data_IF_171459672363
#
_entry.id   IF_171459672363
#
_cell.length_a   1.000
_cell.length_b   1.000
_cell.length_c   1.000
_cell.angle_alpha   90.00
_cell.angle_beta   90.00
_cell.angle_gamma   90.00
#
_symmetry.space_group_name_H-M   'P 1'
#
loop_
_entity.id
_entity.type
_entity.pdbx_description
1 polymer ?
#
# COMPACT_ATOMS: atom_id res chain seq x y z
N UNK A 1 -9.08 -20.85 19.94
CA UNK A 1 -8.10 -21.37 18.86
C UNK A 1 -7.59 -20.50 17.90
N UNK A 2 -6.19 -20.92 17.74
CA UNK A 2 -5.60 -20.34 15.92
C UNK A 2 -4.97 -21.20 15.05
N UNK A 3 -5.64 -20.76 14.06
CA UNK A 3 -4.85 -21.63 12.77
C UNK A 3 -4.84 -20.66 11.28
N UNK A 4 -4.07 -21.64 10.18
CA UNK A 4 -3.74 -20.91 9.27
C UNK A 4 -4.50 -19.26 9.16
N UNK A 5 -3.86 -18.77 10.26
CA UNK A 5 -3.69 -16.98 9.70
C UNK A 5 -5.10 -16.77 10.59
N UNK A 6 -5.90 -17.76 10.96
CA UNK A 6 -7.00 -16.70 11.74
C UNK A 6 -7.10 -17.28 12.61
N UNK A 7 -7.47 -16.37 13.83
CA UNK A 7 -8.08 -16.67 15.45
C UNK A 7 -9.43 -16.13 15.54
N UNK A 8 -9.57 -17.50 16.51
CA UNK A 8 -11.16 -16.68 17.07
C UNK A 8 -11.13 -16.63 18.26
N UNK A 9 -11.38 -15.11 18.71
CA UNK A 9 -11.30 -14.42 20.50
C UNK A 9 -12.74 -14.34 20.48
N UNK A 10 -12.51 -15.34 22.31
CA UNK A 10 -13.87 -14.79 22.55
C UNK A 10 -14.20 -13.42 23.24
N UNK A 11 -15.25 -13.06 23.41
CA UNK A 11 -15.76 -11.69 24.14
C UNK A 11 -15.95 -10.52 23.16
N UNK A 12 -15.82 -9.33 23.65
CA UNK A 12 -15.26 -8.01 23.24
C UNK A 12 -16.90 -7.54 22.53
N UNK A 13 -17.47 -7.54 23.43
CA UNK A 13 -18.92 -6.96 23.08
C UNK A 13 -19.19 -5.56 22.43
N UNK A 14 -17.98 -4.85 22.02
CA UNK A 14 -17.94 -3.31 21.48
C UNK A 14 -17.32 -3.47 20.25
N UNK A 15 -16.75 -4.46 19.81
CA UNK A 15 -15.24 -4.66 18.80
C UNK A 15 -16.56 -4.05 17.27
N UNK A 16 -15.95 -3.68 16.70
CA UNK A 16 -16.82 -3.31 15.53
C UNK A 16 -15.80 -4.00 14.16
N UNK A 17 -16.54 -4.20 12.87
CA UNK A 17 -16.17 -4.73 11.93
C UNK A 17 -15.29 -3.73 11.21
N UNK A 18 -14.18 -5.03 10.83
CA UNK A 18 -13.41 -4.37 10.31
C UNK A 18 -12.08 -3.01 11.40
N UNK A 19 -12.28 -3.73 12.47
CA UNK A 19 -11.82 -2.73 13.82
C UNK A 19 -10.14 -3.58 13.66
N UNK A 20 -9.09 -3.10 13.96
CA UNK A 20 -7.69 -3.29 13.95
C UNK A 20 -7.53 -3.96 16.02
N UNK A 21 -7.07 -4.81 16.09
CA UNK A 21 -6.59 -5.57 17.05
C UNK A 21 -5.26 -5.76 17.65
N UNK A 22 -4.99 -6.14 18.43
CA UNK A 22 -3.23 -5.93 18.40
C UNK A 22 -3.17 -7.36 19.77
N UNK A 23 -2.62 -8.82 19.88
CA UNK A 23 -2.13 -9.63 20.32
C UNK A 23 -1.26 -9.30 21.39
N UNK A 24 -1.01 -9.88 22.52
CA UNK A 24 -0.43 -10.03 23.95
C UNK A 24 1.40 -9.25 23.09
N UNK A 25 1.78 -10.70 22.07
CA UNK A 25 2.41 -10.86 21.33
C UNK A 25 3.10 -9.53 20.17
N UNK A 26 2.67 -8.57 20.02
CA UNK A 26 2.70 -7.05 19.31
C UNK A 26 2.15 -7.06 18.01
N UNK A 27 1.81 -8.93 17.78
CA UNK A 27 1.33 -9.21 16.26
C UNK A 27 -0.13 -8.35 16.16
N UNK A 28 -0.13 -8.08 14.82
CA UNK A 28 -1.80 -7.19 14.80
C UNK A 28 -2.94 -8.37 13.97
N UNK A 29 -4.22 -7.56 14.02
CA UNK A 29 -4.92 -8.49 13.39
C UNK A 29 -6.61 -7.47 12.71
N UNK A 30 -6.93 -7.89 12.11
CA UNK A 30 -8.57 -7.43 12.00
C UNK A 30 -9.35 -8.40 12.39
N UNK A 31 -10.93 -7.86 13.13
CA UNK A 31 -11.92 -8.20 13.45
C UNK A 31 -12.61 -8.33 11.94
N UNK A 32 -12.52 -9.21 11.03
CA UNK A 32 -13.41 -9.35 10.04
C UNK A 32 -15.25 -9.72 10.41
N UNK A 33 -14.94 -10.98 10.67
CA UNK A 33 -16.53 -11.97 10.91
C UNK A 33 -17.10 -11.64 12.82
N UNK A 34 -17.73 -10.82 13.21
CA UNK A 34 -18.80 -10.82 14.47
C UNK A 34 -19.33 -12.12 13.97
N UNK A 35 -19.39 -13.13 15.14
CA UNK A 35 -20.40 -13.46 15.14
C UNK A 35 -21.10 -13.53 16.61
N UNK A 36 -22.15 -13.89 17.11
CA UNK A 36 -22.81 -14.24 18.54
C UNK A 36 -21.92 -14.53 19.93
N UNK A 37 -21.03 -15.43 19.47
CA UNK A 37 -20.23 -15.90 20.74
C UNK A 37 -18.98 -15.44 20.56
N UNK A 38 -18.19 -15.09 18.98
CA UNK A 38 -16.79 -15.26 19.22
C UNK A 38 -16.63 -14.16 18.03
N UNK A 39 -15.48 -13.74 17.66
CA UNK A 39 -14.82 -12.86 16.61
C UNK A 39 -13.94 -13.22 15.62
N UNK A 40 -13.96 -13.35 14.59
CA UNK A 40 -13.16 -14.72 13.71
C UNK A 40 -12.28 -12.85 13.20
N UNK A 41 -10.92 -13.27 13.49
CA UNK A 41 -9.83 -12.51 13.18
C UNK A 41 -8.41 -12.89 12.51
N UNK A 42 -8.49 -11.98 11.52
CA UNK A 42 -7.61 -12.16 10.45
C UNK A 42 -6.21 -11.76 11.35
N UNK A 43 -5.37 -12.59 10.95
CA UNK A 43 -3.88 -12.00 11.60
C UNK A 43 -2.86 -11.36 10.27
N UNK A 44 -2.68 -10.30 10.71
CA UNK A 44 -1.33 -9.74 10.56
C UNK A 44 0.00 -9.82 10.26
N UNK A 45 0.46 -11.14 10.20
CA UNK A 45 1.66 -11.29 10.68
C UNK A 45 1.77 -13.11 10.74
N UNK A 46 2.81 -13.43 11.53
CA UNK A 46 2.88 -14.98 11.67
C UNK A 46 1.98 -15.24 12.79
N UNK A 47 1.34 -16.29 12.69
CA UNK A 47 0.43 -17.01 14.17
C UNK A 47 1.17 -17.55 14.92
N UNK A 48 2.39 -18.60 14.79
CA UNK A 48 3.25 -19.15 15.16
C UNK A 48 3.26 -18.35 16.76
N UNK A 49 3.58 -17.12 16.88
CA UNK A 49 3.39 -16.15 17.87
C UNK A 49 2.24 -16.02 19.21
N UNK A 50 1.34 -16.40 18.22
CA UNK A 50 0.02 -15.99 19.12
C UNK A 50 -0.53 -17.60 19.58
N UNK A 51 -1.11 -18.04 20.53
CA UNK A 51 -1.35 -18.90 21.69
C UNK A 51 -2.71 -18.96 21.96
N UNK A 52 -3.65 -20.14 22.22
CA UNK A 52 -4.87 -20.00 22.82
C UNK A 52 -4.51 -19.48 24.07
N UNK A 53 -5.70 -18.35 25.16
CA UNK A 53 -5.63 -17.85 25.98
C UNK A 53 -4.71 -16.70 25.70
N UNK A 54 -4.22 -15.95 24.90
CA UNK A 54 -3.52 -15.02 24.60
C UNK A 54 -4.24 -13.54 24.66
N UNK A 55 -4.47 -12.97 25.16
CA UNK A 55 -5.14 -11.52 25.43
C UNK A 55 -5.49 -10.86 24.27
N UNK A 56 -6.26 -10.20 23.72
CA UNK A 56 -6.19 -9.79 22.42
C UNK A 56 -6.88 -8.19 22.60
N UNK A 57 -6.14 -7.02 22.36
CA UNK A 57 -6.70 -6.11 23.04
C UNK A 57 -7.14 -5.11 21.62
N UNK A 58 -8.04 -4.54 21.74
CA UNK A 58 -8.96 -3.56 20.65
C UNK A 58 -8.29 -2.67 20.95
N UNK A 59 -7.72 -1.60 19.49
CA UNK A 59 -7.48 -0.40 19.48
C UNK A 59 -8.47 0.75 18.92
N UNK A 60 -9.61 0.17 19.28
CA UNK A 60 -10.82 1.53 18.93
C UNK A 60 -10.75 1.80 17.72
N UNK A 61 -9.83 1.48 16.60
CA UNK A 61 -9.99 2.17 15.27
C UNK A 61 -9.92 1.11 13.90
N UNK A 62 -10.77 1.28 13.01
CA UNK A 62 -11.18 0.47 12.06
C UNK A 62 -9.59 0.81 11.25
N UNK A 63 -9.09 -0.39 10.82
CA UNK A 63 -7.54 -0.41 9.98
C UNK A 63 -7.59 0.82 9.07
N UNK A 64 -6.29 1.50 9.34
CA UNK A 64 -5.89 2.47 9.23
C UNK A 64 -4.08 2.27 8.52
N UNK A 65 -3.53 3.37 7.70
CA UNK A 65 -2.23 3.60 7.52
C UNK A 65 -1.47 4.65 8.16
N UNK A 66 -0.01 4.96 8.23
CA UNK A 66 -0.08 6.41 8.45
C UNK A 66 0.05 6.65 6.54
N UNK A 67 -0.05 7.92 6.12
CA UNK A 67 -0.02 8.66 4.94
C UNK A 67 0.85 9.80 5.38
N UNK A 68 1.32 10.39 4.28
CA UNK A 68 1.84 11.94 4.10
C UNK A 68 3.20 12.13 3.43
N UNK A 69 3.90 12.73 2.96
CA UNK A 69 4.87 13.12 2.04
C UNK A 69 6.47 12.52 2.80
N UNK A 70 6.49 12.19 4.42
CA UNK A 70 7.39 11.90 5.08
C UNK A 70 7.63 10.06 4.60
N UNK A 71 6.61 9.72 3.97
CA UNK A 71 6.80 8.01 3.31
C UNK A 71 7.57 7.90 2.14
N UNK A 72 7.77 9.03 1.08
CA UNK A 72 8.18 9.22 0.11
C UNK A 72 9.76 8.69 0.28
N UNK A 73 10.52 7.66 -0.58
CA UNK A 73 11.47 7.24 -0.61
C UNK A 73 12.14 5.51 0.33
N UNK A 74 10.70 5.57 0.89
CA UNK A 74 10.38 4.43 2.01
C UNK A 74 9.44 3.33 1.45
N UNK A 75 10.37 2.12 2.15
CA UNK A 75 9.98 0.58 1.58
C UNK A 75 9.13 0.15 3.13
N UNK A 76 8.18 0.22 2.54
CA UNK A 76 7.03 -0.32 3.94
C UNK A 76 6.25 -1.33 3.66
N UNK A 77 5.99 -2.03 4.86
CA UNK A 77 5.22 -3.20 5.04
C UNK A 77 3.58 -2.47 4.60
N UNK A 78 2.74 -3.62 4.61
CA UNK A 78 1.30 -3.54 4.12
C UNK A 78 0.65 -2.47 5.44
N UNK A 79 1.02 -2.51 6.34
CA UNK A 79 0.10 -1.88 7.51
C UNK A 79 1.16 -0.13 7.47
N UNK A 80 2.02 -0.12 6.90
CA UNK A 80 2.96 1.40 6.88
C UNK A 80 3.86 1.09 7.57
N UNK A 81 4.27 0.04 8.39
CA UNK A 81 5.44 0.14 9.21
C UNK A 81 7.00 0.00 8.31
N UNK A 82 8.01 0.63 8.35
CA UNK A 82 9.30 0.46 7.84
C UNK A 82 9.97 -0.44 7.61
N UNK A 83 10.52 -0.95 6.87
CA UNK A 83 11.01 -2.07 6.37
C UNK A 83 12.48 -1.91 5.75
N UNK A 84 12.89 -0.42 5.56
CA UNK A 84 14.14 -0.33 4.62
C UNK A 84 15.51 -0.10 5.52
N UNK A 85 15.15 -0.21 6.89
CA UNK A 85 16.20 -0.09 7.96
C UNK A 85 16.69 1.17 8.39
N UNK A 86 15.66 2.19 7.44
CA UNK A 86 15.90 4.01 7.47
C UNK A 86 15.44 4.73 8.47
N UNK A 87 15.03 4.11 9.63
CA UNK A 87 14.39 4.37 10.93
C UNK A 87 12.59 4.58 10.80
N UNK A 88 12.58 5.05 11.76
CA UNK A 88 10.98 4.90 12.27
C UNK A 88 10.14 6.83 10.95
N UNK A 89 9.20 6.58 10.58
CA UNK A 89 8.47 7.61 10.07
C UNK A 89 8.06 8.52 11.03
N UNK A 90 8.87 10.22 10.76
CA UNK A 90 7.91 11.20 11.57
C UNK A 90 7.30 12.01 10.71
N UNK A 91 6.24 12.75 11.50
CA UNK A 91 5.16 13.39 10.56
C UNK A 91 4.07 12.82 9.68
N UNK A 92 3.42 11.57 10.19
CA UNK A 92 2.51 10.94 9.35
C UNK A 92 1.43 11.02 9.78
N UNK A 93 0.11 11.30 9.23
CA UNK A 93 -1.15 11.32 9.63
C UNK A 93 -1.42 10.01 9.30
N UNK A 94 -2.53 9.59 10.25
CA UNK A 94 -3.04 8.36 9.96
C UNK A 94 -4.76 8.41 8.61
N UNK A 95 -4.71 7.18 8.48
CA UNK A 95 -5.92 7.11 7.40
C UNK A 95 -6.21 6.20 6.89
N UNK A 96 -7.72 5.84 6.84
CA UNK A 96 -8.54 4.51 6.94
C UNK A 96 -8.38 3.78 5.65
N UNK A 97 -8.00 3.05 5.19
CA UNK A 97 -7.74 1.78 4.42
C UNK A 97 -8.77 1.83 3.44
N UNK A 98 -10.02 1.50 4.52
CA UNK A 98 -11.24 1.36 3.49
C UNK A 98 -12.17 2.80 3.64
N UNK A 99 -11.49 4.13 3.22
CA UNK A 99 -12.37 4.71 2.18
C UNK A 99 -13.31 4.78 0.89
N UNK A 100 -14.04 5.18 0.99
CA UNK A 100 -15.64 5.54 0.31
C UNK A 100 -14.95 6.05 -1.28
N UNK A 101 -14.76 6.00 -2.06
CA UNK A 101 -13.97 6.46 -3.43
C UNK A 101 -15.18 7.57 -3.40
N UNK A 102 -14.40 9.14 -4.05
CA UNK A 102 -15.69 10.33 -4.36
C UNK A 102 -16.80 9.59 -5.73
N UNK A 103 -17.54 10.34 -5.63
CA UNK A 103 -19.02 10.17 -6.25
C UNK A 103 -18.97 10.89 -7.19
N UNK A 104 -19.67 10.99 -8.62
CA UNK A 104 -20.01 11.47 -9.89
C UNK A 104 -19.79 13.26 -9.30
N UNK A 105 -20.11 13.92 -9.04
CA UNK A 105 -20.08 15.13 -8.70
C UNK A 105 -18.86 15.61 -8.62
N UNK A 106 -18.00 15.02 -7.46
CA UNK A 106 -16.56 15.19 -7.13
C UNK A 106 -15.63 14.90 -8.02
N UNK A 107 -16.04 14.57 -9.22
CA UNK A 107 -14.79 14.03 -10.16
C UNK A 107 -14.84 14.97 -11.85
N UNK A 108 -13.90 14.91 -12.20
CA UNK A 108 -13.56 15.92 -13.79
C UNK A 108 -13.27 15.05 -14.62
N UNK A 109 -13.67 15.15 -15.68
CA UNK A 109 -12.82 14.76 -17.00
C UNK A 109 -11.54 14.51 -16.83
N UNK A 110 -10.99 13.27 -17.12
CA UNK A 110 -9.17 13.19 -17.54
C UNK A 110 -8.88 14.09 -18.68
N UNK A 111 -8.05 15.05 -18.92
CA UNK A 111 -7.82 15.53 -19.25
C UNK A 111 -6.30 16.33 -19.51
N UNK A 112 -5.25 15.34 -18.49
CA UNK A 112 -4.20 15.80 -18.12
C UNK A 112 -3.09 14.32 -18.81
N UNK A 113 -2.14 14.68 -19.54
CA UNK A 113 -1.60 13.55 -19.92
C UNK A 113 -0.57 12.86 -18.24
N UNK A 114 -0.40 11.71 -18.82
CA UNK A 114 0.23 11.33 -17.76
C UNK A 114 1.64 10.15 -18.76
N UNK A 115 2.59 10.87 -18.84
CA UNK A 115 3.77 10.47 -19.72
C UNK A 115 4.37 8.94 -19.35
N UNK A 116 4.18 8.06 -19.62
CA UNK A 116 4.40 6.87 -19.66
C UNK A 116 6.58 6.71 -20.05
N UNK A 117 6.79 7.99 -21.24
CA UNK A 117 7.86 7.52 -21.57
C UNK A 117 8.14 6.66 -22.79
N UNK A 118 7.21 5.55 -23.02
CA UNK A 118 6.98 4.77 -24.14
C UNK A 118 6.45 5.17 -25.21
N UNK A 119 7.00 5.12 -26.03
CA UNK A 119 6.41 5.64 -27.75
C UNK A 119 5.34 4.68 -28.10
N UNK A 120 5.18 3.65 -27.89
CA UNK A 120 4.29 2.59 -28.11
C UNK A 120 2.69 2.55 -27.01
N UNK A 121 3.16 2.92 -26.22
CA UNK A 121 1.74 3.53 -25.31
C UNK A 121 1.55 4.74 -25.45
N UNK A 122 2.56 5.39 -25.42
CA UNK A 122 1.63 7.48 -25.31
C UNK A 122 1.24 7.63 -26.51
N UNK A 123 1.27 7.00 -27.79
CA UNK A 123 1.19 6.86 -29.06
C UNK A 123 -0.35 6.31 -29.48
N UNK A 124 -0.41 5.02 -29.11
CA UNK A 124 -1.35 4.27 -29.36
C UNK A 124 -2.32 3.94 -28.24
N UNK A 125 -2.04 4.09 -27.03
CA UNK A 125 -2.74 3.69 -25.37
C UNK A 125 -2.54 4.87 -24.67
N UNK A 126 -2.11 6.39 -25.11
CA UNK A 126 -2.17 7.38 -24.22
C UNK A 126 -3.19 7.28 -22.56
N UNK A 127 -2.53 7.19 -21.44
CA UNK A 127 -2.75 7.07 -20.46
C UNK A 127 -2.84 8.94 -19.70
N UNK A 128 -4.41 8.70 -19.00
CA UNK A 128 -4.06 10.51 -18.62
C UNK A 128 -4.66 10.32 -17.30
N UNK A 129 -3.95 11.63 -16.13
CA UNK A 129 -4.04 11.39 -15.05
C UNK A 129 -5.54 10.99 -14.58
N UNK A 130 -5.93 10.55 -13.77
CA UNK A 130 -6.88 9.81 -12.75
C UNK A 130 -7.63 9.01 -14.00
N UNK A 131 -6.69 8.03 -14.86
CA UNK A 131 -7.17 7.17 -15.07
C UNK A 131 -6.67 5.94 -14.98
N UNK A 132 -7.12 4.63 -15.31
CA UNK A 132 -6.79 3.09 -14.88
C UNK A 132 -7.08 2.62 -16.20
N UNK A 133 -5.33 2.05 -16.12
CA UNK A 133 -4.73 1.27 -17.01
C UNK A 133 -4.33 0.31 -17.01
N UNK A 134 -4.84 -0.99 -17.49
CA UNK A 134 -4.80 -2.55 -16.75
C UNK A 134 -3.29 -3.08 -17.66
N UNK A 135 -2.22 -3.64 -17.60
CA UNK A 135 -1.06 -4.09 -17.74
C UNK A 135 -1.12 -5.70 -17.47
N UNK A 136 -1.54 -6.22 -18.68
CA UNK A 136 -1.80 -7.49 -18.76
C UNK A 136 -1.10 -8.34 -19.64
N UNK A 137 -0.89 -9.40 -19.12
CA UNK A 137 -0.19 -10.32 -20.06
C UNK A 137 1.15 -11.47 -19.41
N UNK A 138 1.37 -12.78 -20.16
CA UNK A 138 1.95 -13.43 -19.82
C UNK A 138 3.04 -13.59 -18.64
N UNK A 139 3.44 -14.38 -18.29
CA UNK A 139 5.04 -14.64 -17.48
C UNK A 139 5.86 -13.63 -18.00
N UNK A 140 6.61 -12.95 -17.89
CA UNK A 140 8.39 -12.12 -18.12
C UNK A 140 7.67 -11.70 -19.68
N UNK A 141 6.68 -11.28 -19.39
CA UNK A 141 6.12 -10.38 -20.90
C UNK A 141 6.81 -8.76 -21.12
N UNK A 142 7.39 -8.21 -19.71
CA UNK A 142 7.36 -7.02 -19.25
C UNK A 142 6.99 -5.89 -18.53
N UNK A 143 5.92 -6.60 -18.19
CA UNK A 143 4.47 -6.22 -17.46
C UNK A 143 5.26 -5.11 -16.14
N UNK A 144 6.22 -5.60 -15.43
CA UNK A 144 6.90 -5.11 -14.23
C UNK A 144 7.77 -3.83 -15.33
N UNK A 145 8.76 -4.14 -16.15
CA UNK A 145 9.22 -3.18 -17.06
C UNK A 145 8.62 -1.66 -17.20
N UNK A 146 7.46 -1.70 -17.78
CA UNK A 146 6.31 -0.83 -18.09
C UNK A 146 5.99 -0.23 -17.10
N UNK A 147 6.13 -0.72 -15.72
CA UNK A 147 5.66 0.36 -14.57
C UNK A 147 6.95 1.01 -14.15
N UNK A 148 8.08 0.22 -14.01
CA UNK A 148 9.20 1.12 -13.57
C UNK A 148 9.40 2.28 -14.97
N UNK A 149 9.96 1.87 -15.80
CA UNK A 149 10.16 2.73 -16.98
C UNK A 149 9.22 3.96 -16.61
N UNK A 150 7.84 4.24 -16.19
CA UNK A 150 6.50 4.64 -16.33
C UNK A 150 7.18 5.80 -14.88
N UNK A 151 7.43 4.98 -14.18
CA UNK A 151 8.27 5.78 -12.74
C UNK A 151 9.17 6.49 -12.75
N UNK A 152 9.84 5.61 -13.45
CA UNK A 152 11.20 6.96 -13.94
C UNK A 152 11.13 7.68 -14.94
N UNK A 153 10.00 7.97 -15.73
CA UNK A 153 10.02 8.74 -16.54
C UNK A 153 9.23 10.15 -16.10
N UNK A 154 9.04 9.78 -15.00
CA UNK A 154 8.25 11.17 -13.61
C UNK A 154 9.18 11.89 -13.60
N UNK A 155 10.47 11.44 -13.54
CA UNK A 155 11.89 12.71 -13.01
C UNK A 155 11.96 13.99 -13.62
N UNK A 156 12.32 14.39 -14.70
CA UNK A 156 12.37 15.24 -15.64
C UNK A 156 10.87 16.38 -15.42
N UNK A 157 9.53 15.53 -15.21
CA UNK A 157 8.26 16.31 -14.88
C UNK A 157 8.59 17.03 -13.46
N UNK A 158 8.60 15.93 -12.33
CA UNK A 158 8.91 16.04 -10.93
C UNK A 158 10.01 17.44 -11.08
N UNK A 159 11.36 17.23 -11.17
CA UNK A 159 12.18 18.13 -11.55
C UNK A 159 11.89 19.79 -12.52
N UNK A 160 11.39 19.68 -13.10
CA UNK A 160 10.52 21.15 -13.23
C UNK A 160 9.63 21.39 -13.03
N UNK A 161 8.50 20.73 -12.53
CA UNK A 161 7.38 21.32 -11.61
C UNK A 161 7.90 22.49 -10.53
N UNK A 162 7.09 23.02 -10.65
CA UNK A 162 6.96 24.23 -9.62
C UNK A 162 6.31 24.16 -8.42
N UNK A 163 5.28 23.43 -8.41
CA UNK A 163 4.27 23.15 -7.26
C UNK A 163 4.31 21.02 -7.46
N UNK A 164 3.64 20.52 -6.54
CA UNK A 164 3.05 19.31 -6.03
C UNK A 164 2.16 18.84 -7.31
N UNK A 165 1.30 20.12 -7.62
CA UNK A 165 0.36 19.97 -8.46
C UNK A 165 0.95 19.23 -10.17
N UNK A 166 2.04 19.78 -10.29
CA UNK A 166 2.94 19.49 -11.30
C UNK A 166 3.38 17.75 -11.70
N UNK A 167 4.36 18.11 -10.80
CA UNK A 167 4.48 16.54 -10.18
C UNK A 167 3.80 15.51 -9.99
N UNK A 168 4.19 14.47 -10.22
CA UNK A 168 3.66 12.69 -9.79
C UNK A 168 4.38 12.48 -8.89
N UNK A 169 3.81 11.99 -7.59
CA UNK A 169 3.91 10.91 -7.06
C UNK A 169 3.52 9.52 -7.31
N UNK A 170 4.75 8.85 -7.06
CA UNK A 170 4.87 7.38 -7.12
C UNK A 170 4.37 6.30 -6.54
N UNK A 171 3.67 5.49 -6.32
CA UNK A 171 3.32 4.21 -5.21
C UNK A 171 3.41 2.99 -6.08
N UNK A 172 4.28 1.71 -5.84
CA UNK A 172 4.64 0.32 -6.55
C UNK A 172 4.20 -0.46 -5.31
N UNK A 173 3.02 -1.27 -5.36
CA UNK A 173 2.48 -2.13 -4.17
C UNK A 173 3.26 -3.43 -4.91
N UNK A 174 4.02 -3.44 -3.96
CA UNK A 174 4.98 -5.34 -4.33
C UNK A 174 3.64 -6.69 -3.74
N UNK A 175 3.08 -7.60 -4.60
CA UNK A 175 2.17 -8.32 -3.83
C UNK A 175 2.82 -9.48 -4.12
N UNK A 176 2.99 -10.82 -3.15
CA UNK A 176 3.44 -11.78 -3.35
C UNK A 176 4.35 -12.31 -4.64
N UNK A 177 5.56 -11.29 -4.35
CA UNK A 177 7.00 -11.02 -5.12
C UNK A 177 7.93 -11.63 -4.08
N UNK A 178 9.05 -12.17 -4.51
CA UNK A 178 9.78 -12.42 -3.55
C UNK A 178 10.73 -11.72 -3.16
N UNK A 179 11.58 -11.08 -1.76
CA UNK A 179 12.40 -10.04 -1.21
C UNK A 179 13.04 -9.80 -2.16
N UNK A 180 14.05 -10.75 -2.78
CA UNK A 180 15.08 -9.98 -3.65
C UNK A 180 14.52 -9.50 -4.55
N UNK A 181 13.48 -9.83 -5.83
CA UNK A 181 13.07 -8.93 -6.39
C UNK A 181 12.67 -7.71 -6.05
N UNK A 182 11.69 -7.34 -5.21
CA UNK A 182 11.88 -5.80 -4.50
C UNK A 182 13.14 -5.08 -4.18
N UNK A 183 13.86 -5.85 -3.74
CA UNK A 183 15.31 -5.06 -3.17
C UNK A 183 16.35 -4.60 -4.45
N UNK A 184 15.82 -5.63 -5.51
CA UNK A 184 16.49 -4.70 -7.23
C UNK A 184 15.41 -4.21 -7.72
N UNK A 185 14.06 -3.97 -7.43
CA UNK A 185 13.45 -2.82 -7.99
C UNK A 185 13.31 -1.88 -6.90
N UNK A 186 13.28 -1.69 -5.51
CA UNK A 186 14.42 -0.57 -4.95
C UNK A 186 15.65 -0.17 -5.32
N UNK A 187 16.06 -0.87 -5.74
CA UNK A 187 17.91 -0.13 -6.05
C UNK A 187 17.76 0.19 -7.43
N UNK A 188 17.16 -0.45 -8.50
CA UNK A 188 16.61 0.45 -9.91
C UNK A 188 16.25 2.00 -9.51
N UNK A 189 15.17 1.89 -8.81
CA UNK A 189 14.38 2.84 -8.89
C UNK A 189 15.22 4.18 -7.93
N UNK A 190 16.15 3.91 -7.24
CA UNK A 190 17.24 4.47 -6.23
C UNK A 190 18.26 5.02 -7.12
N UNK A 191 18.74 4.47 -8.11
CA UNK A 191 19.70 4.68 -9.26
C UNK A 191 19.21 5.49 -10.49
N UNK A 192 18.03 5.05 -10.87
CA UNK A 192 17.55 6.39 -11.61
C UNK A 192 17.16 7.66 -11.04
N UNK A 193 17.25 7.62 -9.12
CA UNK A 193 16.69 8.79 -8.59
C UNK A 193 14.74 9.12 -8.78
N UNK A 194 14.36 7.84 -9.09
CA UNK A 194 13.03 7.47 -8.51
C UNK A 194 12.14 7.35 -7.26
N UNK A 195 13.15 6.91 -6.54
CA UNK A 195 13.27 6.68 -5.35
C UNK A 195 12.48 7.37 -4.37
N UNK A 196 13.22 8.64 -4.60
CA UNK A 196 12.83 10.28 -3.76
C UNK A 196 11.54 10.20 -3.75
N UNK A 197 10.69 10.36 -5.28
CA UNK A 197 9.57 10.98 -5.35
C UNK A 197 8.35 9.05 -4.96
N UNK A 198 8.82 7.97 -5.11
CA UNK A 198 8.25 6.86 -5.09
C UNK A 198 7.73 6.19 -3.22
N UNK A 199 6.81 5.44 -3.09
CA UNK A 199 6.74 4.71 -1.80
C UNK A 199 6.56 3.36 -2.19
N UNK A 200 7.65 2.28 -2.01
CA UNK A 200 7.44 0.70 -2.28
C UNK A 200 6.61 0.08 -1.27
#
# INVERSE_FOLDING_TARGET
PVGDGIARVYGSNKIQAGEMVEFASGVKGMALNLENENVGIVIFGSDIAIKEGDLVKRTGSIVDVPVGKAMLGRVVNALGVPIDGKGALSAVERRRVEVKAPGIIARKSVHEPMQTGLKAVDSLVPIGRGQRELIIGDRQTGKTAIAIDTISNQKPINAQGTSDREGVFCVYVAIGQKRSTVAQLVKILSEAGALEYSII
#
